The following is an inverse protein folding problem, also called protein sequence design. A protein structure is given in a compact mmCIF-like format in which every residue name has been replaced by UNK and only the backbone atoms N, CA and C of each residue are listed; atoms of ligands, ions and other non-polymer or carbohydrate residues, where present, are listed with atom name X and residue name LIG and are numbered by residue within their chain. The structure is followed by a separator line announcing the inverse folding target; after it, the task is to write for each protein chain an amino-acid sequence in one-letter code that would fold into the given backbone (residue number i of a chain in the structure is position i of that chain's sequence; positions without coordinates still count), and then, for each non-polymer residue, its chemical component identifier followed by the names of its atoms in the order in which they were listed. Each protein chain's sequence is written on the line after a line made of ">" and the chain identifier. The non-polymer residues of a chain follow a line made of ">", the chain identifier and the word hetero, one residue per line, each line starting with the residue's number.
data_IF_089686097240
#
_entry.id   IF_089686097240
#
_cell.length_a   1.000
_cell.length_b   1.000
_cell.length_c   1.000
_cell.angle_alpha   90.00
_cell.angle_beta   90.00
_cell.angle_gamma   90.00
#
_symmetry.space_group_name_H-M   'P 1'
#
loop_
_entity.id
_entity.type
_entity.pdbx_description
1 polymer ?
#
# COMPACT_ATOMS: atom_id res chain seq x y z
N UNK A 1 -7.42 -11.66 33.00
CA UNK A 1 -6.32 -10.19 32.45
C UNK A 1 -6.79 -9.54 30.92
N UNK A 2 -7.40 -8.19 31.36
CA UNK A 2 -7.71 -7.82 30.51
C UNK A 2 -6.93 -7.39 29.32
N UNK A 3 -7.08 -7.39 28.33
CA UNK A 3 -6.18 -7.38 27.10
C UNK A 3 -6.33 -5.63 27.33
N UNK A 4 -6.09 -4.93 27.92
CA UNK A 4 -5.62 -3.51 27.69
C UNK A 4 -4.76 -3.28 26.22
N UNK A 5 -5.85 -3.20 24.66
CA UNK A 5 -5.12 -2.83 23.61
C UNK A 5 -4.43 -1.56 23.90
N UNK A 6 -3.35 -1.28 23.71
CA UNK A 6 -2.53 -0.30 24.00
C UNK A 6 -2.92 0.66 23.26
N UNK A 7 -4.07 2.09 23.55
CA UNK A 7 -4.21 2.98 23.53
C UNK A 7 -3.79 3.08 21.41
N UNK A 8 -3.50 2.59 20.44
CA UNK A 8 -3.20 2.38 18.86
C UNK A 8 -3.82 3.91 18.77
N UNK A 9 -3.48 5.02 18.88
CA UNK A 9 -3.62 6.21 17.87
C UNK A 9 -4.29 5.96 16.45
N UNK A 10 -5.78 5.91 16.31
CA UNK A 10 -5.71 5.26 14.96
C UNK A 10 -5.10 6.00 14.13
N UNK A 11 -4.41 6.93 13.98
CA UNK A 11 -3.59 7.67 12.86
C UNK A 11 -2.14 6.93 12.55
N UNK A 12 -1.52 5.87 13.53
CA UNK A 12 -0.78 5.26 13.50
C UNK A 12 -1.00 3.64 13.09
N UNK A 13 -2.13 2.85 13.35
CA UNK A 13 -2.66 1.62 13.06
C UNK A 13 -2.04 1.24 11.55
N UNK A 14 -2.28 1.48 10.21
CA UNK A 14 -1.96 1.55 9.32
C UNK A 14 -0.26 1.17 9.02
N UNK A 15 -0.09 2.59 9.45
CA UNK A 15 1.75 2.28 9.46
C UNK A 15 2.26 0.98 10.35
N UNK A 16 1.81 0.51 11.49
CA UNK A 16 2.19 -0.34 12.01
C UNK A 16 1.93 -1.86 11.17
N UNK A 17 0.95 -1.72 10.82
CA UNK A 17 0.03 -2.74 9.81
C UNK A 17 1.24 -3.36 8.75
N UNK A 18 1.23 -2.31 7.95
CA UNK A 18 2.35 -2.02 6.89
C UNK A 18 3.80 -2.91 7.25
N UNK A 19 4.61 -2.67 8.61
CA UNK A 19 5.25 -2.98 9.05
C UNK A 19 5.41 -4.18 9.38
N UNK A 20 4.36 -4.86 9.84
CA UNK A 20 4.27 -6.12 10.39
C UNK A 20 3.85 -6.73 9.41
N UNK A 21 3.30 -6.63 8.33
CA UNK A 21 2.89 -7.29 7.46
C UNK A 21 4.29 -8.09 6.28
N UNK A 22 4.95 -6.31 6.35
CA UNK A 22 6.80 -6.87 5.92
C UNK A 22 7.60 -7.47 6.58
N UNK A 23 7.41 -7.65 7.85
CA UNK A 23 8.01 -8.43 8.74
C UNK A 23 7.86 -9.52 8.77
N UNK A 24 6.43 -10.05 8.50
CA UNK A 24 6.45 -11.51 8.33
C UNK A 24 6.40 -12.06 7.43
N UNK A 25 6.26 -11.61 5.63
CA UNK A 25 5.89 -11.52 4.73
C UNK A 25 7.03 -10.52 3.87
N UNK A 26 8.41 -11.10 3.93
CA UNK A 26 9.46 -9.89 3.34
C UNK A 26 9.06 -10.16 1.76
N UNK A 27 8.97 -11.35 1.09
CA UNK A 27 8.60 -11.38 -0.04
C UNK A 27 7.45 -11.13 -1.10
N UNK A 28 6.22 -11.15 0.29
CA UNK A 28 5.31 -10.17 -0.64
C UNK A 28 5.05 -9.06 -0.99
N UNK A 29 4.81 -8.57 -2.10
CA UNK A 29 4.42 -7.59 -2.78
C UNK A 29 2.88 -6.92 -2.20
N UNK A 30 3.20 -6.13 -1.36
CA UNK A 30 2.22 -5.45 -0.66
C UNK A 30 2.16 -3.84 -1.34
N UNK A 31 0.83 -3.09 -1.58
CA UNK A 31 0.25 -2.09 -2.08
C UNK A 31 -0.71 -1.66 -0.58
N UNK A 32 -0.71 -0.16 -0.36
CA UNK A 32 -1.04 0.43 0.40
C UNK A 32 -2.14 1.53 -0.64
N UNK A 33 -3.67 1.65 0.01
CA UNK A 33 -4.34 2.39 -0.65
C UNK A 33 -5.16 2.98 0.63
N UNK A 34 -4.90 4.22 0.32
CA UNK A 34 -5.40 5.14 1.75
C UNK A 34 -5.64 6.98 1.15
N UNK A 35 -6.50 7.35 2.31
CA UNK A 35 -6.51 8.99 2.19
C UNK A 35 -5.41 9.98 2.86
N UNK A 36 -4.56 9.12 2.62
CA UNK A 36 -3.53 9.59 4.13
C UNK A 36 -2.85 10.58 2.94
N UNK A 37 -2.61 12.10 3.51
CA UNK A 37 -1.79 13.48 2.36
C UNK A 37 -0.81 13.68 3.49
N UNK A 38 -0.26 12.88 4.82
CA UNK A 38 0.73 13.60 4.97
C UNK A 38 1.83 12.71 4.74
N UNK A 39 3.11 13.77 4.23
CA UNK A 39 4.23 13.12 3.75
C UNK A 39 4.83 12.32 4.35
N UNK A 40 5.10 12.43 5.30
CA UNK A 40 5.90 11.75 6.43
C UNK A 40 5.40 10.62 6.88
N UNK A 41 4.17 10.19 6.68
CA UNK A 41 3.67 8.62 7.02
C UNK A 41 3.28 7.97 5.60
N UNK A 42 3.68 8.63 4.50
CA UNK A 42 3.20 8.33 3.15
C UNK A 42 5.00 7.43 3.03
N UNK A 43 6.03 8.38 3.41
CA UNK A 43 7.19 8.17 3.05
C UNK A 43 7.41 7.11 4.08
N UNK A 44 7.51 7.21 5.27
CA UNK A 44 7.46 5.99 6.02
C UNK A 44 7.12 4.29 5.58
N UNK A 45 5.89 4.68 4.94
CA UNK A 45 5.13 3.66 4.34
C UNK A 45 5.96 3.08 3.09
N UNK A 46 6.37 3.69 2.50
CA UNK A 46 7.26 3.68 1.05
C UNK A 46 8.80 2.92 1.55
N UNK A 47 9.23 3.30 2.65
CA UNK A 47 10.35 2.44 2.98
C UNK A 47 10.31 1.33 3.60
N UNK A 48 9.35 1.27 3.69
CA UNK A 48 8.94 -0.83 3.56
C UNK A 48 9.14 -1.35 2.58
N UNK A 49 9.46 -1.16 1.23
CA UNK A 49 8.92 -1.42 0.13
C UNK A 49 7.61 -1.83 -0.33
N UNK A 50 6.81 -0.69 0.09
CA UNK A 50 5.54 -0.83 0.06
C UNK A 50 4.98 0.46 -1.26
N UNK A 51 4.67 -0.12 -2.15
CA UNK A 51 4.20 0.76 -2.99
C UNK A 51 2.46 2.07 -2.23
N UNK A 52 2.07 2.91 -2.26
CA UNK A 52 1.26 3.34 -1.95
C UNK A 52 0.62 4.28 -2.98
N UNK A 53 -0.61 4.33 -2.54
CA UNK A 53 -1.83 5.09 -3.68
C UNK A 53 -2.37 6.04 -3.05
N UNK A 54 -2.79 7.05 -3.16
CA UNK A 54 -3.86 7.99 -2.82
C UNK A 54 -5.13 7.64 -3.15
N UNK A 55 -6.02 7.31 -2.30
CA UNK A 55 -7.45 7.19 -2.78
C UNK A 55 -7.89 8.29 -3.05
N UNK A 56 -8.87 8.38 -4.27
CA UNK A 56 -9.46 9.02 -4.79
C UNK A 56 -8.68 10.11 -5.61
N UNK A 57 -7.57 10.15 -6.01
CA UNK A 57 -6.41 11.01 -6.45
C UNK A 57 -6.13 9.63 -7.81
N UNK A 58 -5.70 8.96 -7.45
CA UNK A 58 -5.21 7.36 -7.98
C UNK A 58 -6.34 6.52 -8.82
N UNK A 59 -6.44 6.44 -10.23
CA UNK A 59 -7.72 5.60 -10.61
C UNK A 59 -7.50 4.42 -10.24
N UNK A 60 -8.59 3.48 -9.89
CA UNK A 60 -8.46 2.48 -9.71
C UNK A 60 -8.27 1.15 -10.80
N UNK A 61 -8.34 1.96 -12.21
CA UNK A 61 -8.03 0.88 -13.00
C UNK A 61 -6.08 1.03 -12.68
N UNK A 62 -5.54 2.05 -12.73
CA UNK A 62 -4.20 2.43 -12.36
C UNK A 62 -3.21 1.23 -11.33
N UNK A 63 -4.18 0.87 -10.02
CA UNK A 63 -4.26 -0.17 -9.70
C UNK A 63 -3.89 -1.56 -10.08
N UNK A 64 -4.95 -1.83 -10.64
CA UNK A 64 -5.38 -3.28 -11.21
C UNK A 64 -4.00 -3.11 -12.58
N UNK A 65 -3.72 -2.55 -12.96
CA UNK A 65 -2.74 -2.34 -14.15
C UNK A 65 -1.43 -2.53 -13.33
N UNK A 66 -1.21 -2.11 -11.66
CA UNK A 66 0.35 -2.67 -11.05
C UNK A 66 0.17 -3.61 -10.98
N UNK A 67 -0.86 -4.67 -10.30
CA UNK A 67 -1.14 -6.00 -9.62
C UNK A 67 -1.22 -6.53 -10.61
N UNK A 68 -1.38 -6.39 -12.03
CA UNK A 68 -1.50 -7.41 -13.38
C UNK A 68 -0.20 -7.09 -13.48
N UNK A 69 0.72 -5.96 -13.76
CA UNK A 69 2.00 -6.09 -14.61
C UNK A 69 2.86 -7.02 -13.55
N UNK A 70 2.65 -6.75 -11.77
CA UNK A 70 3.52 -7.71 -11.16
C UNK A 70 3.33 -9.11 -11.08
N UNK A 71 1.93 -9.51 -11.04
CA UNK A 71 1.63 -10.98 -11.55
C UNK A 71 2.32 -11.66 -12.57
N UNK A 72 2.31 -10.81 -13.56
CA UNK A 72 2.63 -11.48 -14.91
C UNK A 72 3.76 -10.93 -15.31
N UNK A 73 4.54 -10.36 -14.42
CA UNK A 73 6.19 -9.90 -14.80
C UNK A 73 6.01 -9.07 -16.17
N UNK A 74 5.07 -8.57 -16.87
CA UNK A 74 5.30 -7.94 -17.81
C UNK A 74 3.96 -6.76 -18.04
N UNK A 75 4.52 -5.31 -18.39
CA UNK A 75 3.85 -4.38 -18.07
C UNK A 75 2.80 -3.81 -19.36
N UNK A 76 1.62 -3.89 -19.12
CA UNK A 76 0.46 -3.77 -20.48
C UNK A 76 0.15 -2.52 -20.45
N UNK A 77 0.59 -2.14 -21.96
CA UNK A 77 0.38 -0.82 -22.41
C UNK A 77 -0.51 -1.26 -23.48
N UNK A 78 -1.93 -0.81 -23.16
CA UNK A 78 -3.36 -0.84 -23.92
C UNK A 78 -3.24 -0.28 -24.95
N UNK A 79 -2.84 -0.71 -26.37
CA UNK A 79 -3.44 -0.43 -27.54
C UNK A 79 -4.19 -0.42 -27.96
N UNK A 80 -4.88 1.00 -27.76
CA UNK A 80 -6.58 0.75 -28.35
C UNK A 80 -6.81 2.60 -28.36
N UNK A 81 -5.75 2.84 -28.96
CA UNK A 81 -7.06 3.87 -29.92
C UNK A 81 -6.85 3.72 -31.62
N UNK A 82 -7.54 2.98 -31.49
CA UNK A 82 -8.31 2.73 -33.55
C UNK A 82 -9.55 3.98 -33.19
#
# INVERSE_FOLDING_TARGET
>A
RSLESPAIRSNRTGVILCRTIKKLYPHTDVICISVVIDRDTIKEIEDQDIRFFSKGEVPLRTVLDHITTKLLGRTFTSSSDD
#
